data_IF_528585998776
#
_entry.id   IF_528585998776
#
_cell.length_a   1.000
_cell.length_b   1.000
_cell.length_c   1.000
_cell.angle_alpha   90.00
_cell.angle_beta   90.00
_cell.angle_gamma   90.00
#
_symmetry.space_group_name_H-M   'P 1'
#
loop_
_entity.id
_entity.type
_entity.pdbx_description
1 polymer ?
#
# COMPACT_ATOMS: atom_id res chain seq x y z
N UNK A 1 6.16 4.97 -5.06
CA UNK A 1 6.39 5.01 -6.77
C UNK A 1 6.97 3.63 -6.75
N UNK A 2 6.44 2.79 -7.78
CA UNK A 2 7.27 2.01 -8.33
C UNK A 2 8.00 1.95 -9.11
N UNK A 3 9.68 1.03 -8.76
CA UNK A 3 10.72 1.12 -9.74
C UNK A 3 10.45 1.63 -11.23
N UNK A 4 9.58 1.28 -11.65
CA UNK A 4 9.30 1.11 -12.92
C UNK A 4 8.90 2.59 -13.22
N UNK A 5 8.04 2.81 -12.92
CA UNK A 5 7.81 4.54 -12.79
C UNK A 5 8.70 5.69 -12.41
N UNK A 6 9.69 4.96 -11.82
CA UNK A 6 10.74 6.16 -11.54
C UNK A 6 11.76 6.38 -12.87
N UNK A 7 11.93 5.06 -13.30
CA UNK A 7 12.83 4.71 -14.81
C UNK A 7 11.70 6.04 -15.86
N UNK A 8 10.76 5.94 -15.81
CA UNK A 8 9.58 6.38 -16.93
C UNK A 8 9.97 7.64 -16.78
N UNK A 9 9.81 8.31 -15.62
CA UNK A 9 9.55 9.97 -15.33
C UNK A 9 11.04 10.20 -15.22
N UNK A 10 12.20 9.65 -15.32
CA UNK A 10 13.12 10.05 -15.54
C UNK A 10 14.00 10.16 -16.74
N UNK A 11 13.28 9.09 -17.74
CA UNK A 11 13.68 8.99 -19.42
C UNK A 11 12.82 10.50 -19.35
N UNK A 12 12.00 10.11 -19.39
CA UNK A 12 10.73 11.50 -19.95
C UNK A 12 11.30 13.13 -19.57
N UNK A 13 11.79 13.31 -18.32
CA UNK A 13 12.79 14.36 -18.30
C UNK A 13 14.02 14.56 -18.62
N UNK A 14 14.30 13.61 -19.04
CA UNK A 14 15.63 13.36 -19.96
C UNK A 14 15.43 13.77 -21.52
N UNK A 15 14.39 12.96 -21.78
CA UNK A 15 13.91 13.40 -23.18
C UNK A 15 13.54 14.82 -23.31
N UNK A 16 12.79 15.44 -22.69
CA UNK A 16 12.00 16.55 -23.17
C UNK A 16 13.24 17.57 -22.48
N UNK A 17 14.09 17.40 -21.66
CA UNK A 17 14.93 18.28 -20.71
C UNK A 17 16.38 18.40 -21.67
N UNK A 18 16.45 17.31 -22.57
CA UNK A 18 17.52 17.68 -23.62
C UNK A 18 17.03 18.22 -24.92
N UNK A 19 15.85 18.04 -25.58
CA UNK A 19 14.87 18.85 -26.60
C UNK A 19 14.94 20.43 -26.09
N UNK A 20 14.68 20.64 -25.04
CA UNK A 20 15.03 21.97 -24.53
C UNK A 20 16.03 22.48 -24.35
N UNK A 21 17.05 22.02 -24.22
CA UNK A 21 18.37 22.01 -23.94
C UNK A 21 18.88 22.34 -24.71
N UNK A 22 18.42 21.41 -25.91
CA UNK A 22 18.98 21.88 -27.64
C UNK A 22 18.82 23.30 -27.97
N UNK A 23 17.58 23.91 -27.91
CA UNK A 23 17.56 25.32 -28.18
C UNK A 23 17.96 26.10 -27.04
N UNK A 24 17.91 26.19 -25.84
CA UNK A 24 18.80 26.89 -24.81
C UNK A 24 20.16 26.80 -25.28
N UNK A 25 20.86 25.58 -25.29
CA UNK A 25 22.11 25.87 -25.66
C UNK A 25 22.70 26.06 -27.01
N UNK A 26 22.09 26.32 -28.17
CA UNK A 26 22.07 27.20 -29.53
C UNK A 26 21.76 28.42 -29.60
N UNK A 27 20.64 29.25 -28.25
CA UNK A 27 20.33 30.43 -28.18
C UNK A 27 21.32 30.76 -27.53
N UNK A 28 21.89 30.21 -26.61
CA UNK A 28 23.01 30.78 -25.55
C UNK A 28 24.65 30.91 -26.43
N UNK A 29 24.70 29.68 -27.44
CA UNK A 29 25.99 30.00 -28.21
C UNK A 29 26.10 31.23 -28.44
N UNK A 30 25.12 31.58 -29.62
CA UNK A 30 24.81 31.94 -30.60
C UNK A 30 25.01 33.84 -29.78
N UNK A 31 24.28 33.79 -28.89
CA UNK A 31 24.24 34.83 -27.84
C UNK A 31 25.66 35.47 -27.34
N UNK A 32 26.60 34.02 -26.99
CA UNK A 32 27.80 34.56 -26.25
C UNK A 32 28.64 34.27 -27.83
N UNK A 33 28.67 34.19 -28.87
CA UNK A 33 29.47 34.07 -30.03
C UNK A 33 29.07 35.16 -30.49
N UNK A 34 28.31 36.37 -30.19
CA UNK A 34 28.20 37.71 -30.71
C UNK A 34 27.62 37.89 -32.00
N UNK A 35 26.97 36.60 -32.54
CA UNK A 35 25.92 35.89 -33.64
C UNK A 35 24.73 36.99 -33.83
N UNK A 36 24.49 37.11 -32.63
CA UNK A 36 22.57 37.62 -32.50
C UNK A 36 22.55 38.69 -31.33
N UNK A 37 22.36 39.52 -31.32
CA UNK A 37 22.11 40.43 -29.96
C UNK A 37 20.44 40.38 -29.09
N UNK A 38 20.37 39.35 -29.71
CA UNK A 38 18.31 38.70 -29.00
C UNK A 38 18.29 37.25 -29.44
N UNK A 39 17.37 36.96 -28.08
CA UNK A 39 17.31 35.33 -27.84
C UNK A 39 16.47 35.19 -28.94
N UNK A 40 16.89 34.74 -30.01
CA UNK A 40 15.72 33.87 -31.37
C UNK A 40 16.02 32.70 -31.33
N UNK A 41 14.96 32.02 -31.78
CA UNK A 41 14.40 30.76 -31.71
C UNK A 41 14.66 30.41 -33.05
N UNK A 42 16.36 29.39 -33.33
CA UNK A 42 16.40 28.84 -34.61
C UNK A 42 15.81 27.99 -34.83
N UNK A 43 15.72 27.31 -36.35
CA UNK A 43 15.14 26.15 -36.64
C UNK A 43 16.44 24.59 -36.33
N UNK A 44 15.20 24.12 -36.51
CA UNK A 44 16.16 22.00 -35.89
C UNK A 44 17.19 22.09 -36.33
N UNK A 45 17.22 22.38 -37.43
CA UNK A 45 18.22 21.85 -38.47
C UNK A 45 19.64 23.05 -38.30
N UNK A 46 19.63 23.51 -38.23
CA UNK A 46 20.16 24.99 -37.79
C UNK A 46 21.02 24.93 -36.28
N UNK A 47 20.23 24.37 -35.60
CA UNK A 47 20.54 24.06 -34.04
C UNK A 47 21.62 22.42 -34.34
N UNK A 48 21.27 21.39 -34.98
CA UNK A 48 21.97 20.30 -35.22
C UNK A 48 23.32 20.57 -35.88
N UNK A 49 22.80 21.44 -37.09
CA UNK A 49 24.20 21.37 -37.19
C UNK A 49 25.26 22.07 -36.86
N UNK A 50 24.88 23.41 -35.99
CA UNK A 50 25.93 24.39 -35.20
C UNK A 50 26.26 23.04 -34.06
N UNK A 51 25.96 22.05 -33.80
CA UNK A 51 26.10 21.59 -32.83
C UNK A 51 27.48 20.35 -33.27
N UNK A 52 27.02 19.87 -34.11
CA UNK A 52 27.74 18.97 -34.82
C UNK A 52 29.29 19.77 -35.60
N UNK A 53 28.95 21.21 -35.83
CA UNK A 53 30.41 21.79 -36.58
C UNK A 53 30.92 22.51 -35.63
N UNK A 54 30.11 22.52 -34.54
CA UNK A 54 31.00 23.64 -33.33
C UNK A 54 31.65 23.12 -32.13
N UNK A 55 32.89 22.59 -31.68
CA UNK A 55 33.21 21.89 -30.24
C UNK A 55 32.91 23.01 -29.33
N UNK A 56 33.20 24.18 -29.53
CA UNK A 56 32.39 25.11 -27.77
C UNK A 56 31.14 25.01 -27.81
N UNK A 57 30.02 24.61 -29.15
CA UNK A 57 28.28 24.96 -28.71
C UNK A 57 28.51 23.18 -28.52
N UNK A 58 29.19 22.17 -29.19
CA UNK A 58 29.23 20.61 -27.76
C UNK A 58 29.13 20.85 -26.64
N UNK A 59 30.64 21.70 -25.61
CA UNK A 59 30.87 21.49 -24.92
C UNK A 59 30.16 22.25 -24.14
N UNK A 60 28.82 23.56 -24.49
CA UNK A 60 28.40 24.01 -23.86
C UNK A 60 26.44 22.97 -23.54
N UNK A 61 26.22 22.63 -24.70
CA UNK A 61 25.41 21.72 -24.88
C UNK A 61 25.70 20.09 -23.01
N UNK A 62 26.14 19.25 -23.55
CA UNK A 62 27.29 18.43 -22.91
C UNK A 62 27.26 18.79 -21.21
N UNK A 63 27.50 20.26 -20.77
CA UNK A 63 27.89 20.93 -19.75
C UNK A 63 26.30 20.81 -19.05
N UNK A 64 25.20 21.80 -19.95
CA UNK A 64 24.11 21.88 -19.59
C UNK A 64 23.55 20.34 -19.52
N UNK A 65 23.69 19.39 -20.38
CA UNK A 65 22.90 17.97 -20.29
C UNK A 65 23.26 17.50 -19.03
N UNK A 66 24.83 17.79 -18.53
CA UNK A 66 24.97 17.32 -17.72
C UNK A 66 24.71 17.61 -16.49
N UNK A 67 24.36 18.87 -16.06
CA UNK A 67 23.38 19.58 -14.93
C UNK A 67 22.11 19.25 -14.98
N UNK A 68 21.75 18.72 -16.02
CA UNK A 68 19.99 18.23 -15.90
C UNK A 68 20.23 16.08 -15.55
N UNK A 69 21.24 16.08 -15.63
CA UNK A 69 21.42 14.59 -15.26
C UNK A 69 21.86 14.38 -13.78
N UNK A 70 22.38 15.05 -13.04
CA UNK A 70 22.37 15.76 -12.03
C UNK A 70 20.98 15.64 -11.11
N UNK A 71 20.72 16.55 -11.44
CA UNK A 71 19.08 17.27 -11.22
C UNK A 71 18.35 15.83 -11.07
N UNK A 72 18.05 15.09 -12.18
CA UNK A 72 17.33 13.68 -12.24
C UNK A 72 17.67 12.57 -11.20
N UNK A 73 19.84 12.97 -10.77
CA UNK A 73 20.56 11.59 -9.94
C UNK A 73 19.36 12.41 -8.93
N UNK A 74 19.47 13.68 -8.08
CA UNK A 74 19.04 13.98 -6.63
C UNK A 74 17.51 13.65 -6.80
N UNK A 75 17.12 13.97 -7.90
CA UNK A 75 15.21 13.65 -7.70
C UNK A 75 14.97 12.60 -7.03
N UNK A 76 15.81 11.64 -7.97
CA UNK A 76 15.90 9.93 -7.79
C UNK A 76 16.22 9.93 -6.18
N UNK A 77 17.51 10.27 -5.63
CA UNK A 77 17.82 10.10 -4.40
C UNK A 77 17.29 10.91 -3.45
N UNK A 78 16.44 12.08 -3.90
CA UNK A 78 15.58 12.65 -3.10
C UNK A 78 14.40 12.01 -2.44
N UNK A 79 13.67 12.09 -4.13
CA UNK A 79 12.30 11.09 -3.46
C UNK A 79 12.51 9.27 -3.27
N UNK A 80 13.54 9.06 -2.81
CA UNK A 80 13.39 7.96 -2.04
C UNK A 80 12.56 7.43 -1.01
N UNK A 81 11.55 6.82 -0.95
CA UNK A 81 10.47 7.22 0.13
C UNK A 81 11.05 5.69 1.17
N UNK A 82 12.12 5.39 1.64
CA UNK A 82 12.60 4.22 2.19
C UNK A 82 11.76 4.02 3.41
N UNK A 83 10.98 5.14 4.27
CA UNK A 83 9.77 5.02 5.37
C UNK A 83 8.14 4.05 4.87
N UNK A 84 8.49 3.77 3.45
CA UNK A 84 7.21 3.04 3.04
C UNK A 84 7.27 1.65 2.70
N UNK A 85 7.42 1.19 3.94
CA UNK A 85 7.14 -0.33 4.05
C UNK A 85 5.99 -0.60 3.10
N UNK A 86 6.30 -2.12 2.48
CA UNK A 86 5.47 -3.01 1.48
C UNK A 86 3.88 -3.55 2.79
N UNK A 87 2.59 -3.38 2.02
CA UNK A 87 1.73 -3.96 2.94
C UNK A 87 1.79 -5.30 2.75
N UNK A 88 1.06 -6.51 3.52
CA UNK A 88 1.09 -7.82 3.73
C UNK A 88 -0.22 -7.60 3.92
N UNK A 89 -1.35 -8.70 3.27
CA UNK A 89 -2.71 -8.88 3.80
C UNK A 89 -2.47 -9.59 4.18
N UNK A 90 -3.67 -9.74 6.14
CA UNK A 90 -3.05 -10.44 6.93
C UNK A 90 -4.81 -10.86 7.23
N UNK A 91 -5.70 -10.49 6.77
CA UNK A 91 -7.35 -10.58 6.64
C UNK A 91 -8.04 -10.08 5.68
N UNK A 92 -9.15 -10.29 5.47
CA UNK A 92 -10.09 -9.30 4.55
C UNK A 92 -10.21 -8.17 5.07
N UNK A 93 -9.83 -7.08 4.21
CA UNK A 93 -9.53 -5.53 4.63
C UNK A 93 -8.99 -5.04 5.55
N UNK A 94 -7.95 -6.20 6.15
CA UNK A 94 -6.61 -5.64 6.76
C UNK A 94 -5.35 -5.71 6.28
N UNK A 95 -4.80 -5.05 6.30
CA UNK A 95 -2.99 -5.01 6.06
C UNK A 95 -2.42 -4.04 6.57
N UNK A 96 -1.00 -5.07 6.78
CA UNK A 96 -0.40 -4.62 7.50
C UNK A 96 1.40 -4.48 6.95
N UNK A 97 2.08 -3.57 7.45
CA UNK A 97 3.32 -3.88 6.96
C UNK A 97 4.37 -4.60 7.74
N UNK A 98 4.94 -5.04 6.48
CA UNK A 98 6.11 -5.94 5.98
C UNK A 98 6.96 -5.51 7.09
N UNK A 99 7.76 -6.50 7.71
CA UNK A 99 8.72 -5.89 8.73
C UNK A 99 9.75 -5.47 7.85
N UNK A 100 10.39 -4.39 7.73
CA UNK A 100 11.37 -4.04 6.91
C UNK A 100 12.42 -2.70 8.00
N UNK A 101 13.64 -3.12 7.31
CA UNK A 101 14.78 -2.13 8.16
C UNK A 101 15.64 -2.45 9.49
N UNK A 102 16.23 -1.70 10.13
CA UNK A 102 16.36 -1.47 11.36
C UNK A 102 15.39 -1.73 12.34
N UNK A 103 14.29 -2.75 12.11
CA UNK A 103 13.05 -2.22 12.87
C UNK A 103 12.41 -1.20 13.46
N UNK A 104 12.80 -0.09 12.58
CA UNK A 104 12.22 1.30 12.95
C UNK A 104 10.73 1.80 13.41
N UNK A 105 10.18 0.58 12.13
CA UNK A 105 8.98 0.39 11.90
C UNK A 105 7.79 -0.61 12.79
N UNK A 106 9.22 -1.55 14.07
CA UNK A 106 8.46 -2.50 14.63
C UNK A 106 9.22 -3.89 13.64
N UNK A 107 9.46 -4.68 14.50
CA UNK A 107 10.04 -5.87 14.35
C UNK A 107 8.44 -7.28 14.29
N UNK A 108 7.97 -6.70 14.95
CA UNK A 108 6.45 -7.59 14.65
C UNK A 108 5.72 -7.66 13.45
N UNK A 109 5.72 -9.35 13.79
CA UNK A 109 5.04 -9.85 12.45
C UNK A 109 4.36 -10.85 12.68
N UNK A 110 3.18 -10.98 11.85
CA UNK A 110 2.34 -12.25 11.58
C UNK A 110 2.72 -13.76 11.52
N UNK A 111 2.37 -14.80 12.62
CA UNK A 111 2.47 -15.82 13.02
C UNK A 111 2.61 -16.68 11.51
N UNK A 112 3.54 -17.26 10.14
CA UNK A 112 3.34 -17.79 9.23
C UNK A 112 2.74 -19.33 9.58
N UNK A 113 1.72 -19.70 8.71
CA UNK A 113 0.86 -21.08 9.04
C UNK A 113 1.92 -22.10 9.55
N UNK A 114 3.33 -22.21 8.80
CA UNK A 114 4.49 -22.74 9.20
C UNK A 114 4.73 -23.06 10.54
N UNK A 115 4.71 -22.11 11.22
CA UNK A 115 5.03 -21.84 12.91
C UNK A 115 4.34 -22.14 13.86
N UNK A 116 3.24 -22.20 13.54
CA UNK A 116 1.95 -22.74 14.08
C UNK A 116 1.63 -23.69 15.08
N UNK A 117 2.55 -25.00 14.65
CA UNK A 117 2.59 -25.80 15.20
C UNK A 117 4.32 -25.67 16.53
N UNK A 118 4.68 -24.67 16.11
CA UNK A 118 5.65 -24.60 17.04
C UNK A 118 5.39 -23.72 17.77
N UNK A 119 4.63 -22.82 17.90
CA UNK A 119 4.07 -21.87 18.57
C UNK A 119 3.06 -22.39 19.69
N UNK A 120 2.14 -22.85 18.91
CA UNK A 120 0.85 -22.97 19.88
C UNK A 120 0.96 -24.54 19.62
N UNK A 121 0.81 -25.21 21.67
CA UNK A 121 0.41 -26.55 21.56
C UNK A 121 -0.89 -26.93 21.10
N UNK A 122 -1.00 -27.91 19.82
CA UNK A 122 -1.90 -27.94 19.22
C UNK A 122 -2.56 -29.43 20.25
N UNK A 123 -4.18 -29.68 20.47
CA UNK A 123 -4.42 -31.26 20.84
C UNK A 123 -5.28 -31.54 19.49
N UNK A 124 -5.37 -32.88 18.66
CA UNK A 124 -6.60 -33.19 17.84
C UNK A 124 -7.73 -33.56 18.55
N UNK A 125 -8.66 -33.12 18.94
CA UNK A 125 -9.84 -34.46 19.41
C UNK A 125 -10.54 -35.27 18.42
N UNK A 126 -10.61 -36.70 19.06
CA UNK A 126 -11.58 -37.25 18.32
C UNK A 126 -13.00 -37.30 18.64
N UNK A 127 -13.70 -36.58 17.22
CA UNK A 127 -15.51 -36.45 17.85
C UNK A 127 -16.14 -37.87 17.55
N UNK A 128 -15.47 -38.79 16.69
CA UNK A 128 -16.23 -40.06 16.90
C UNK A 128 -16.08 -40.69 18.43
N UNK A 129 -15.64 -40.22 19.54
CA UNK A 129 -15.18 -41.07 20.30
C UNK A 129 -16.06 -41.19 21.18
N UNK A 130 -16.67 -41.79 21.80
CA UNK A 130 -18.45 -41.91 22.18
C UNK A 130 -18.15 -40.70 23.50
N UNK A 131 -17.64 -40.76 24.55
CA UNK A 131 -17.15 -39.78 25.26
C UNK A 131 -17.37 -38.46 25.32
N UNK A 132 -17.00 -38.28 24.41
CA UNK A 132 -16.75 -37.09 23.69
C UNK A 132 -17.94 -36.48 22.93
N UNK A 133 -18.39 -37.61 22.31
CA UNK A 133 -20.23 -37.08 21.61
C UNK A 133 -20.93 -37.14 22.42
N UNK A 134 -21.03 -38.16 23.60
CA UNK A 134 -21.95 -37.80 25.11
C UNK A 134 -21.98 -36.49 25.53
N UNK A 135 -20.72 -35.80 25.83
CA UNK A 135 -20.77 -34.62 26.52
C UNK A 135 -20.71 -33.23 25.63
N UNK A 136 -20.36 -33.22 24.10
CA UNK A 136 -21.11 -32.32 23.32
C UNK A 136 -22.85 -32.61 23.32
N UNK A 137 -23.42 -33.98 23.51
CA UNK A 137 -24.59 -33.79 23.56
C UNK A 137 -25.24 -33.48 24.56
N UNK A 138 -24.86 -33.66 25.77
CA UNK A 138 -25.42 -32.85 26.85
C UNK A 138 -24.32 -31.75 27.46
N UNK A 139 -24.00 -31.32 26.55
CA UNK A 139 -23.33 -29.90 27.05
C UNK A 139 -24.24 -28.63 27.41
N UNK A 140 -25.46 -28.35 26.87
CA UNK A 140 -26.05 -27.26 27.09
C UNK A 140 -27.57 -28.14 28.41
N UNK A 141 -27.40 -28.93 28.79
CA UNK A 141 -28.64 -29.57 29.99
C UNK A 141 -28.65 -28.37 30.98
N UNK A 142 -27.66 -28.27 31.59
CA UNK A 142 -27.63 -27.18 32.63
C UNK A 142 -28.19 -25.59 32.55
N UNK A 143 -27.97 -25.33 31.45
CA UNK A 143 -27.87 -23.93 30.95
C UNK A 143 -29.88 -23.52 30.45
N UNK A 144 -29.98 -23.49 31.88
CA UNK A 144 -31.76 -23.14 32.22
C UNK A 144 -31.76 -21.76 31.62
N UNK A 145 -31.15 -20.86 31.34
CA UNK A 145 -31.49 -19.79 30.37
C UNK A 145 -31.45 -19.85 29.02
N UNK A 146 -31.02 -21.57 28.41
CA UNK A 146 -31.58 -21.13 27.04
C UNK A 146 -32.87 -22.09 27.09
N UNK A 147 -33.46 -22.53 28.26
CA UNK A 147 -34.44 -23.39 27.64
C UNK A 147 -35.93 -22.42 28.05
N UNK A 148 -36.15 -22.54 26.82
CA UNK A 148 -37.74 -21.83 26.40
C UNK A 148 -38.69 -21.65 28.04
N UNK A 149 -38.89 -20.26 28.23
CA UNK A 149 -39.60 -20.76 29.79
C UNK A 149 -40.72 -21.45 29.88
N UNK A 150 -41.23 -22.45 30.59
CA UNK A 150 -42.22 -23.09 30.80
C UNK A 150 -43.09 -22.79 31.03
N UNK A 151 -44.25 -22.65 30.10
CA UNK A 151 -45.98 -22.50 30.03
C UNK A 151 -46.32 -23.03 31.63
N UNK A 152 -46.29 -21.85 32.53
CA UNK A 152 -47.26 -22.62 33.75
C UNK A 152 -48.90 -22.63 33.84
N UNK A 153 -48.85 -24.32 33.49
CA UNK A 153 -50.22 -24.43 33.09
C UNK A 153 -51.06 -23.82 34.31
N UNK A 154 -51.48 -23.19 34.71
CA UNK A 154 -52.59 -22.48 35.34
C UNK A 154 -53.81 -23.65 35.52
N UNK A 155 -53.66 -24.26 36.70
CA UNK A 155 -55.20 -24.64 37.13
C UNK A 155 -56.10 -23.98 38.10
N UNK A 156 -56.95 -24.19 36.94
CA UNK A 156 -58.40 -23.17 37.36
C UNK A 156 -59.13 -23.80 38.53
N UNK A 157 -58.73 -24.25 39.69
CA UNK A 157 -59.53 -23.97 41.06
C UNK A 157 -60.75 -22.87 40.75
N UNK A 158 -61.52 -22.87 39.89
CA UNK A 158 -62.32 -21.62 40.12
C UNK A 158 -63.41 -22.06 41.79
N UNK A 159 -63.25 -21.79 42.72
CA UNK A 159 -64.04 -21.35 43.56
C UNK A 159 -65.97 -21.78 43.20
N UNK A 160 -66.16 -22.39 43.38
CA UNK A 160 -67.64 -22.87 43.29
C UNK A 160 -68.19 -21.90 44.46
N UNK A 161 -68.93 -21.11 44.78
CA UNK A 161 -69.52 -20.77 45.85
C UNK A 161 -70.44 -19.51 45.51
N UNK A 162 -71.78 -19.96 44.87
CA UNK A 162 -72.78 -19.34 44.51
C UNK A 162 -74.00 -20.00 44.84
N UNK A 163 -74.41 -20.46 45.83
CA UNK A 163 -75.86 -20.06 46.45
C UNK A 163 -75.78 -20.59 48.02
N UNK A 164 -76.33 -19.14 48.38
CA UNK A 164 -77.73 -19.45 49.48
C UNK A 164 -78.60 -18.57 49.17
N UNK A 165 -79.93 -17.95 49.39
CA UNK A 165 -80.82 -17.57 49.61
C UNK A 165 -81.11 -17.58 50.88
N UNK A 166 -82.07 -16.45 51.42
CA UNK A 166 -82.51 -16.02 52.63
C UNK A 166 -82.60 -15.85 54.10
N UNK A 167 -83.28 -14.54 54.16
CA UNK A 167 -83.26 -13.83 55.49
C UNK A 167 -82.65 -12.89 56.10
#
# INVERSE_FOLDING_TARGET
MKTKQRWAISLLLFGIGGILNLFISTALHRLLSGYTSRLAWPPIESCLSSLISNRQHVLLFVCLQGFLLLLAILFFTANSRPYQSKLQRVAPGIETPIPTGQHQHGSARWLKEEEWSRAFDHYSLDLSHPLIRHLIDTGYDDLNFLKPPKQEEWHDEAVSSANDPQT
#
